data_IF_019253071859
#
_entry.id   IF_019253071859
#
_cell.length_a   1.000
_cell.length_b   1.000
_cell.length_c   1.000
_cell.angle_alpha   90.00
_cell.angle_beta   90.00
_cell.angle_gamma   90.00
#
_symmetry.space_group_name_H-M   'P 1'
#
loop_
_entity.id
_entity.type
_entity.pdbx_description
1 polymer ?
#
# COMPACT_ATOMS: atom_id res chain seq x y z
N UNK A 1 -13.07 -22.13 8.93
CA UNK A 1 -13.53 -22.12 7.35
C UNK A 1 -12.37 -21.86 6.64
N UNK A 2 -11.32 -22.61 6.80
CA UNK A 2 -11.15 -24.25 6.17
C UNK A 2 -10.51 -24.11 4.43
N UNK A 3 -8.92 -24.08 4.16
CA UNK A 3 -8.71 -24.66 3.50
C UNK A 3 -7.06 -24.77 3.71
N UNK A 4 -6.64 -25.71 4.53
CA UNK A 4 -5.41 -26.23 4.60
C UNK A 4 -5.12 -27.02 3.08
N UNK A 5 -3.97 -26.37 2.83
CA UNK A 5 -3.20 -27.07 1.62
C UNK A 5 -1.50 -27.25 1.77
N UNK A 6 -1.16 -28.16 2.88
CA UNK A 6 -0.90 -29.14 1.85
C UNK A 6 0.14 -28.99 0.55
N UNK A 7 1.49 -28.75 1.13
CA UNK A 7 2.59 -28.47 0.02
C UNK A 7 3.24 -29.74 1.08
N UNK A 8 3.33 -30.73 0.45
CA UNK A 8 4.28 -32.14 0.45
C UNK A 8 5.57 -31.79 -0.12
N UNK A 9 7.00 -32.23 0.87
CA UNK A 9 7.78 -32.70 0.29
C UNK A 9 9.02 -32.38 -1.08
N UNK A 10 9.42 -31.67 -1.08
CA UNK A 10 10.95 -31.80 -1.68
C UNK A 10 12.06 -31.71 -0.60
N UNK A 11 12.53 -32.67 -0.07
CA UNK A 11 13.29 -33.45 0.89
C UNK A 11 14.66 -33.00 0.03
N UNK A 12 15.40 -32.48 -0.46
CA UNK A 12 16.64 -32.42 -1.15
C UNK A 12 17.99 -32.58 0.13
N UNK A 13 18.43 -33.93 0.26
CA UNK A 13 19.40 -34.48 0.99
C UNK A 13 20.73 -33.84 0.10
N UNK A 14 21.29 -32.76 0.88
CA UNK A 14 22.37 -32.12 0.83
C UNK A 14 23.53 -32.35 2.06
N UNK A 15 23.97 -33.52 2.39
CA UNK A 15 24.13 -33.85 3.35
C UNK A 15 25.83 -34.32 2.66
N UNK A 16 26.84 -33.21 2.73
CA UNK A 16 28.28 -33.43 2.17
C UNK A 16 29.19 -32.21 1.98
N UNK A 17 28.68 -31.04 2.72
CA UNK A 17 30.32 -30.18 2.87
C UNK A 17 30.45 -29.12 4.15
N UNK A 18 30.75 -30.11 4.74
CA UNK A 18 31.24 -29.84 5.98
C UNK A 18 32.80 -28.98 5.17
N UNK A 19 32.86 -28.19 5.13
CA UNK A 19 33.45 -26.98 5.06
C UNK A 19 34.18 -26.98 6.61
N UNK A 20 35.45 -27.39 7.04
CA UNK A 20 35.74 -26.81 8.11
C UNK A 20 36.22 -25.42 7.79
N UNK A 21 35.20 -24.92 8.80
CA UNK A 21 35.10 -22.85 8.73
C UNK A 21 35.80 -22.68 10.50
N UNK A 22 37.05 -22.61 9.83
CA UNK A 22 37.64 -22.09 11.07
C UNK A 22 36.93 -20.95 11.96
N UNK A 23 36.69 -20.93 13.36
CA UNK A 23 36.17 -20.27 14.30
C UNK A 23 37.18 -18.71 13.92
N UNK A 24 36.32 -17.95 13.41
CA UNK A 24 37.06 -16.69 13.09
C UNK A 24 37.43 -16.36 14.62
N UNK A 25 38.68 -16.16 14.91
CA UNK A 25 39.45 -15.38 15.93
C UNK A 25 38.70 -14.53 16.57
N UNK A 26 38.19 -14.86 18.01
CA UNK A 26 36.91 -13.61 18.46
C UNK A 26 37.69 -11.81 18.64
N UNK A 27 37.78 -11.50 17.61
CA UNK A 27 38.66 -10.05 17.29
C UNK A 27 37.47 -9.52 18.72
N UNK A 28 38.64 -9.10 19.93
CA UNK A 28 37.67 -8.26 20.90
C UNK A 28 37.22 -6.90 20.39
N UNK A 29 36.04 -6.88 20.12
CA UNK A 29 35.32 -5.71 19.41
C UNK A 29 35.43 -5.03 20.97
N UNK A 30 36.36 -3.63 20.43
CA UNK A 30 35.98 -2.85 21.20
C UNK A 30 34.26 -2.56 22.02
N UNK A 31 34.33 -2.38 23.45
CA UNK A 31 33.44 -2.02 23.71
C UNK A 31 33.04 -0.34 23.66
N UNK A 32 32.11 -0.04 22.75
CA UNK A 32 31.84 1.62 22.54
C UNK A 32 30.85 1.74 23.98
N UNK A 33 30.95 2.99 24.48
CA UNK A 33 29.88 3.48 25.44
C UNK A 33 28.86 2.89 25.22
N UNK A 34 27.79 2.52 26.28
CA UNK A 34 26.62 2.27 25.46
C UNK A 34 25.62 2.94 25.14
N UNK A 35 26.49 4.54 25.83
CA UNK A 35 25.27 5.74 25.01
C UNK A 35 25.22 5.28 23.64
N UNK A 36 26.65 5.14 23.22
CA UNK A 36 26.59 5.37 21.52
C UNK A 36 26.10 4.18 20.77
N UNK A 37 26.23 3.04 21.06
CA UNK A 37 25.09 1.93 20.59
C UNK A 37 23.41 2.23 20.44
N UNK A 38 23.76 3.02 21.70
CA UNK A 38 22.16 2.81 21.93
C UNK A 38 21.42 4.33 20.93
N UNK A 39 22.61 5.32 20.50
CA UNK A 39 22.19 6.17 19.59
C UNK A 39 22.27 5.72 18.46
N UNK A 40 23.00 5.33 17.57
CA UNK A 40 23.57 4.48 16.66
C UNK A 40 21.91 2.93 16.49
N UNK A 41 21.23 2.87 17.24
CA UNK A 41 20.02 1.92 17.05
C UNK A 41 18.87 2.82 16.78
N UNK A 42 18.77 3.66 17.36
CA UNK A 42 17.82 5.12 17.56
C UNK A 42 17.81 5.44 16.04
N UNK A 43 19.16 6.05 15.51
CA UNK A 43 18.92 6.40 14.11
C UNK A 43 18.56 5.60 13.15
N UNK A 44 19.06 4.22 13.13
CA UNK A 44 18.79 2.76 12.17
C UNK A 44 17.10 2.54 12.35
N UNK A 45 16.59 2.88 13.41
CA UNK A 45 15.19 3.10 13.56
C UNK A 45 14.25 4.10 12.68
N UNK A 46 14.68 5.48 13.14
CA UNK A 46 14.29 6.04 12.04
C UNK A 46 14.96 6.13 10.95
N UNK A 47 15.65 5.57 10.37
CA UNK A 47 16.27 5.54 8.96
C UNK A 47 14.71 4.58 8.05
N UNK A 48 14.92 3.50 8.82
CA UNK A 48 13.19 2.47 8.99
C UNK A 48 12.57 2.87 8.89
N UNK A 49 12.09 3.85 9.89
CA UNK A 49 10.80 4.40 9.75
C UNK A 49 10.44 5.20 8.58
N UNK A 50 12.06 6.24 7.97
CA UNK A 50 11.82 6.71 6.97
C UNK A 50 10.97 6.21 5.56
N UNK A 51 12.23 4.99 5.59
CA UNK A 51 11.93 3.74 4.48
C UNK A 51 10.40 3.53 4.10
N UNK A 52 9.95 2.65 4.96
CA UNK A 52 8.31 2.38 5.58
C UNK A 52 7.40 3.79 4.99
N UNK A 53 7.83 5.39 5.46
CA UNK A 53 6.98 6.34 4.85
C UNK A 53 6.97 6.55 3.41
N UNK A 54 8.05 6.53 2.92
CA UNK A 54 8.48 6.54 1.74
C UNK A 54 7.91 5.67 0.72
N UNK A 55 7.81 4.19 1.21
CA UNK A 55 6.69 2.72 0.90
C UNK A 55 5.31 3.31 0.28
N UNK A 56 5.01 3.92 1.58
CA UNK A 56 3.83 4.42 1.72
C UNK A 56 3.01 5.28 0.72
N UNK A 57 3.98 6.65 0.69
CA UNK A 57 3.89 7.90 -0.73
C UNK A 57 3.58 7.28 -1.98
N UNK A 58 5.00 6.08 -2.12
CA UNK A 58 5.13 5.36 -2.99
C UNK A 58 3.92 4.68 -3.92
N UNK A 59 3.08 4.20 -3.03
CA UNK A 59 1.65 3.64 -3.13
C UNK A 59 0.66 4.13 -3.36
N UNK A 60 0.89 5.60 -2.91
CA UNK A 60 -0.53 6.67 -2.98
C UNK A 60 -0.31 7.52 -4.88
N UNK A 61 1.10 7.43 -4.55
CA UNK A 61 1.39 8.02 -6.10
C UNK A 61 0.93 6.74 -7.26
N UNK A 62 1.33 5.65 -7.48
CA UNK A 62 0.41 4.93 -8.08
C UNK A 62 -0.74 4.43 -8.02
N UNK A 63 -1.76 5.02 -6.87
CA UNK A 63 -3.18 5.06 -7.01
C UNK A 63 -3.40 6.02 -7.83
N UNK A 64 -3.06 7.11 -7.52
CA UNK A 64 -3.16 8.44 -8.30
C UNK A 64 -2.87 8.64 -9.62
N UNK A 65 -1.93 7.52 -10.27
CA UNK A 65 -1.66 7.13 -11.52
C UNK A 65 -2.71 6.38 -12.51
N UNK A 66 -3.08 5.36 -11.29
CA UNK A 66 -4.36 4.56 -11.22
C UNK A 66 -5.58 5.42 -11.91
N UNK A 67 -5.79 6.31 -10.82
CA UNK A 67 -7.00 7.35 -11.16
C UNK A 67 -6.93 8.18 -12.34
N UNK A 68 -6.03 8.89 -12.65
CA UNK A 68 -5.45 9.40 -14.04
C UNK A 68 -5.89 8.92 -15.44
N UNK A 69 -5.18 7.49 -15.49
CA UNK A 69 -5.65 6.68 -16.82
C UNK A 69 -6.71 6.16 -16.62
N UNK A 70 -7.62 6.07 -15.46
CA UNK A 70 -8.95 5.89 -16.10
C UNK A 70 -9.89 7.27 -16.26
N UNK A 71 -9.13 8.23 -15.95
CA UNK A 71 -9.89 9.86 -16.37
C UNK A 71 -10.00 9.66 -17.53
N UNK A 72 -8.38 9.48 -18.45
CA UNK A 72 -7.92 9.56 -20.05
C UNK A 72 -8.79 8.54 -20.35
N UNK A 73 -9.09 7.41 -20.14
CA UNK A 73 -9.59 6.30 -20.41
C UNK A 73 -11.43 6.84 -20.61
N UNK A 74 -11.96 7.21 -19.92
CA UNK A 74 -13.24 7.64 -19.66
C UNK A 74 -13.91 8.65 -20.43
N UNK A 75 -12.67 9.71 -20.75
CA UNK A 75 -12.73 10.80 -21.35
C UNK A 75 -13.06 10.44 -23.16
N UNK A 76 -11.66 9.54 -23.73
CA UNK A 76 -11.88 8.63 -24.96
C UNK A 76 -13.43 7.83 -24.62
N UNK A 77 -13.76 7.02 -24.12
CA UNK A 77 -14.80 5.34 -24.45
C UNK A 77 -15.87 6.48 -24.28
N UNK A 78 -16.25 7.23 -23.09
CA UNK A 78 -17.34 7.33 -23.22
C UNK A 78 -18.24 8.38 -24.38
N UNK A 79 -17.51 9.53 -25.06
CA UNK A 79 -18.09 9.48 -25.95
C UNK A 79 -18.92 9.03 -27.07
N UNK A 80 -17.73 7.73 -27.90
CA UNK A 80 -18.09 6.69 -28.28
C UNK A 80 -19.43 5.97 -28.54
N UNK A 81 -19.75 5.51 -27.11
CA UNK A 81 -21.70 5.05 -27.44
C UNK A 81 -22.66 6.03 -27.39
N UNK A 82 -22.18 7.52 -27.05
CA UNK A 82 -23.22 7.79 -27.40
C UNK A 82 -23.88 8.42 -29.16
N UNK A 83 -22.17 8.46 -29.52
CA UNK A 83 -22.49 8.79 -31.10
C UNK A 83 -22.64 6.92 -31.97
N UNK A 84 -22.35 6.10 -31.39
CA UNK A 84 -23.15 4.47 -31.67
C UNK A 84 -24.44 4.80 -31.23
N UNK A 85 -24.67 5.26 -29.99
CA UNK A 85 -26.44 5.13 -30.13
C UNK A 85 -27.64 5.96 -31.19
N UNK A 86 -26.56 6.95 -31.60
CA UNK A 86 -26.99 8.00 -32.17
C UNK A 86 -26.85 7.48 -33.69
N UNK A 87 -26.39 6.74 -34.41
CA UNK A 87 -25.91 6.48 -35.66
C UNK A 87 -26.88 5.31 -36.13
N UNK A 88 -28.10 6.20 -37.04
CA UNK A 88 -28.90 5.42 -37.76
C UNK A 88 -27.81 4.07 -39.04
N UNK A 89 -27.55 3.30 -37.86
CA UNK A 89 -26.72 2.10 -38.79
C UNK A 89 -27.25 0.65 -38.71
N UNK A 90 -27.65 0.00 -39.98
CA UNK A 90 -27.77 -1.05 -39.95
C UNK A 90 -27.08 -2.36 -39.34
N UNK A 91 -27.55 -2.76 -38.26
CA UNK A 91 -26.22 -3.74 -37.20
C UNK A 91 -26.70 -4.63 -38.21
N UNK A 92 -25.81 -5.91 -37.55
CA UNK A 92 -25.80 -7.10 -38.66
C UNK A 92 -26.63 -8.03 -38.11
N UNK A 93 -27.00 -8.03 -36.67
CA UNK A 93 -27.72 -9.03 -35.47
C UNK A 93 -29.12 -7.70 -34.71
N UNK A 94 -30.45 -8.53 -34.36
CA UNK A 94 -31.19 -7.30 -33.55
C UNK A 94 -30.61 -7.24 -31.88
N UNK A 95 -29.68 -8.48 -31.98
CA UNK A 95 -29.26 -8.43 -30.42
C UNK A 95 -27.91 -7.26 -30.68
N UNK A 96 -27.35 -7.02 -31.30
CA UNK A 96 -25.73 -6.41 -31.27
C UNK A 96 -25.77 -4.86 -30.44
N UNK A 97 -26.94 -3.79 -30.86
CA UNK A 97 -27.03 -3.47 -29.65
C UNK A 97 -26.77 -3.52 -28.27
N UNK A 98 -27.66 -4.91 -27.67
CA UNK A 98 -27.42 -5.59 -26.80
C UNK A 98 -26.25 -6.10 -26.28
N UNK A 99 -25.39 -6.24 -27.04
CA UNK A 99 -23.74 -6.70 -27.00
C UNK A 99 -23.24 -5.44 -26.39
N UNK A 100 -22.84 -4.38 -27.40
CA UNK A 100 -22.35 -3.53 -27.19
C UNK A 100 -22.19 -3.00 -25.65
N UNK A 101 -23.82 -2.48 -25.54
CA UNK A 101 -24.38 -2.48 -24.41
C UNK A 101 -23.49 -2.91 -23.10
N UNK A 102 -23.97 -3.96 -22.95
CA UNK A 102 -23.17 -5.09 -21.96
C UNK A 102 -21.98 -4.90 -21.94
N UNK A 103 -21.26 -4.73 -22.93
CA UNK A 103 -19.42 -4.52 -22.62
C UNK A 103 -19.38 -3.55 -22.37
N UNK A 104 -19.78 -2.43 -22.76
CA UNK A 104 -19.80 -0.43 -22.14
C UNK A 104 -19.98 -0.80 -20.79
N UNK A 105 -21.12 -1.08 -20.09
CA UNK A 105 -21.48 -1.58 -18.95
C UNK A 105 -20.12 -2.34 -17.69
N UNK A 106 -20.17 -3.54 -18.53
CA UNK A 106 -18.62 -4.19 -17.80
C UNK A 106 -17.26 -3.99 -17.75
N UNK A 107 -17.06 -2.79 -18.71
CA UNK A 107 -15.91 -1.89 -18.77
C UNK A 107 -16.22 -0.78 -17.41
N UNK A 108 -17.01 -0.23 -18.01
CA UNK A 108 -17.68 0.98 -16.71
C UNK A 108 -17.51 0.55 -15.31
N UNK A 109 -18.08 -0.54 -15.45
CA UNK A 109 -18.38 -1.29 -13.63
C UNK A 109 -16.57 -1.64 -13.54
N UNK A 110 -15.77 -2.32 -14.01
CA UNK A 110 -14.29 -2.56 -13.22
C UNK A 110 -13.84 -1.30 -13.72
N UNK A 111 -14.03 -0.15 -14.03
CA UNK A 111 -13.18 0.61 -14.73
C UNK A 111 -13.31 1.59 -12.82
N UNK A 112 -15.25 1.57 -12.69
CA UNK A 112 -15.75 2.38 -11.06
C UNK A 112 -14.88 1.22 -10.22
N UNK A 113 -15.00 0.38 -10.45
CA UNK A 113 -14.02 -0.75 -9.17
C UNK A 113 -13.42 -0.50 -8.67
N UNK A 114 -12.15 -0.30 -10.21
CA UNK A 114 -10.77 -0.34 -9.91
C UNK A 114 -10.47 1.34 -9.38
N UNK A 115 -11.11 2.45 -9.76
CA UNK A 115 -11.17 3.43 -8.86
C UNK A 115 -11.83 3.77 -7.33
N UNK A 116 -12.47 3.18 -6.95
CA UNK A 116 -13.03 2.85 -5.66
C UNK A 116 -11.58 1.99 -5.29
N UNK A 117 -10.78 0.79 -5.55
CA UNK A 117 -9.87 0.66 -4.85
C UNK A 117 -9.20 1.40 -4.80
N UNK A 118 -8.32 2.10 -5.68
CA UNK A 118 -7.37 3.25 -5.91
C UNK A 118 -7.71 4.24 -4.91
N UNK A 119 -8.83 4.91 -4.40
CA UNK A 119 -9.36 5.93 -3.57
C UNK A 119 -9.17 5.10 -2.00
N UNK A 120 -9.49 3.98 -1.94
CA UNK A 120 -9.35 3.30 -0.82
C UNK A 120 -7.82 3.39 0.07
N UNK A 121 -7.01 3.06 -1.09
CA UNK A 121 -5.68 3.22 -1.02
C UNK A 121 -5.26 4.69 -0.43
N UNK A 122 -5.67 5.65 -1.06
CA UNK A 122 -5.10 7.21 -0.59
C UNK A 122 -5.59 7.48 0.53
N UNK A 123 -6.91 7.03 0.82
CA UNK A 123 -8.00 7.32 1.58
C UNK A 123 -8.26 5.96 2.47
N UNK A 124 -7.39 5.40 3.29
CA UNK A 124 -7.51 4.40 4.30
C UNK A 124 -8.89 4.68 5.06
N UNK A 125 -9.84 4.59 5.33
CA UNK A 125 -10.92 3.87 5.99
C UNK A 125 -10.32 4.32 7.40
N UNK A 126 -9.98 5.23 7.80
CA UNK A 126 -9.38 5.35 9.61
C UNK A 126 -11.02 4.27 10.52
N UNK A 127 -11.31 3.17 10.46
CA UNK A 127 -12.11 2.51 12.01
C UNK A 127 -11.95 3.62 13.09
N UNK A 128 -13.05 4.27 13.12
CA UNK A 128 -13.04 5.69 14.29
C UNK A 128 -12.93 5.24 15.63
N UNK A 129 -11.80 3.84 15.50
CA UNK A 129 -11.59 3.35 17.22
C UNK A 129 -10.22 4.07 17.42
N UNK A 130 -10.13 4.59 18.32
CA UNK A 130 -8.94 5.07 18.86
C UNK A 130 -7.80 3.52 18.95
N UNK A 131 -6.80 3.70 18.18
CA UNK A 131 -6.47 2.34 18.07
C UNK A 131 -5.04 2.08 19.18
N UNK A 132 -5.53 1.08 20.23
CA UNK A 132 -4.65 1.39 21.62
C UNK A 132 -3.26 1.54 21.55
N UNK A 133 -2.76 1.42 20.21
CA UNK A 133 -1.64 1.86 20.36
C UNK A 133 -1.13 2.96 19.88
N UNK A 134 -1.36 3.70 19.24
CA UNK A 134 -1.43 4.90 18.99
C UNK A 134 -1.42 5.64 20.38
N UNK A 135 -2.15 5.38 21.27
CA UNK A 135 -1.43 5.61 22.73
C UNK A 135 -0.31 5.31 23.30
N UNK A 136 0.11 4.92 22.63
CA UNK A 136 1.73 4.50 23.16
C UNK A 136 3.04 5.23 22.16
N UNK A 137 2.65 5.89 21.21
CA UNK A 137 3.30 6.30 20.46
C UNK A 137 3.29 7.97 20.45
N UNK A 138 2.88 8.68 21.68
CA UNK A 138 2.66 10.35 21.52
C UNK A 138 3.88 11.33 21.52
N UNK A 139 4.86 10.43 21.41
CA UNK A 139 5.97 11.61 21.17
C UNK A 139 6.50 11.52 20.10
N UNK A 140 6.24 10.58 19.30
CA UNK A 140 6.74 10.10 18.10
C UNK A 140 6.11 10.55 16.81
N UNK A 141 4.97 9.72 16.97
CA UNK A 141 3.77 9.86 15.83
C UNK A 141 3.15 11.71 15.42
N UNK A 142 3.26 11.88 14.74
CA UNK A 142 2.90 13.27 14.02
C UNK A 142 0.83 13.49 14.42
N UNK A 143 0.75 12.24 13.95
CA UNK A 143 -0.84 12.67 14.36
C UNK A 143 -1.25 12.54 15.58
N UNK A 144 -0.44 11.51 16.92
CA UNK A 144 -0.49 10.93 18.15
C UNK A 144 0.07 12.08 18.94
N UNK A 145 1.13 13.31 19.00
CA UNK A 145 1.64 14.63 19.19
C UNK A 145 0.40 15.69 19.27
N UNK A 146 -0.21 15.53 17.58
CA UNK A 146 -1.25 16.28 17.72
C UNK A 146 -2.34 16.20 18.45
N UNK A 147 -2.86 15.07 18.92
CA UNK A 147 -3.42 14.97 19.55
C UNK A 147 -3.78 15.38 21.23
N UNK A 148 -2.28 14.93 21.07
CA UNK A 148 -1.63 14.93 22.71
C UNK A 148 -1.63 16.38 23.30
N UNK A 149 -0.81 16.89 21.86
CA UNK A 149 -0.34 18.41 22.72
C UNK A 149 -1.09 19.56 21.55
N UNK A 150 -0.99 20.24 22.69
CA UNK A 150 -1.56 21.60 21.66
C UNK A 150 -0.15 22.45 21.31
N UNK A 151 0.18 23.57 20.33
CA UNK A 151 0.86 23.95 20.35
C UNK A 151 1.43 24.76 20.86
N UNK A 152 0.70 25.35 21.81
CA UNK A 152 1.54 26.19 23.09
C UNK A 152 2.00 25.36 24.05
N UNK A 153 2.35 23.88 23.86
CA UNK A 153 2.76 23.06 25.07
C UNK A 153 3.99 23.00 24.90
N UNK A 154 4.88 23.20 23.85
CA UNK A 154 6.50 22.73 23.54
C UNK A 154 7.00 22.26 24.86
N UNK A 155 7.31 23.42 25.95
CA UNK A 155 8.35 22.89 27.23
C UNK A 155 7.95 21.56 28.03
N UNK A 156 6.37 21.38 27.77
CA UNK A 156 5.66 20.03 28.39
C UNK A 156 6.09 19.09 27.65
N UNK A 157 5.89 18.91 26.22
CA UNK A 157 6.77 17.52 25.82
C UNK A 157 7.98 17.77 25.34
N UNK A 158 8.76 18.23 25.61
CA UNK A 158 10.85 18.73 25.72
C UNK A 158 10.57 17.80 27.06
N UNK A 159 10.07 18.37 27.87
CA UNK A 159 10.45 18.05 29.68
C UNK A 159 9.70 15.82 28.98
N UNK A 160 8.60 15.86 29.14
CA UNK A 160 7.94 14.89 28.63
C UNK A 160 9.09 13.92 28.02
N UNK A 161 9.83 14.12 26.89
CA UNK A 161 10.70 13.12 25.87
C UNK A 161 11.66 13.12 26.88
N UNK A 162 12.43 13.97 27.33
CA UNK A 162 13.85 13.92 28.23
C UNK A 162 13.41 12.64 29.17
N UNK A 163 12.05 12.93 29.80
CA UNK A 163 11.72 11.93 31.08
C UNK A 163 11.70 10.34 30.90
N UNK A 164 11.33 10.29 29.29
CA UNK A 164 11.07 9.10 28.71
C UNK A 164 12.41 8.46 28.26
N UNK A 165 13.59 9.09 27.60
CA UNK A 165 14.56 8.99 27.22
C UNK A 165 14.62 8.23 26.13
N UNK A 166 16.24 7.95 25.90
CA UNK A 166 16.27 7.03 24.90
C UNK A 166 15.27 5.60 24.23
N UNK A 167 15.59 5.04 25.36
CA UNK A 167 15.01 3.81 25.64
C UNK A 167 13.82 3.48 25.57
N UNK A 168 13.14 4.69 26.14
CA UNK A 168 11.30 4.55 25.80
C UNK A 168 11.07 5.21 24.50
N UNK A 169 11.79 5.98 23.40
CA UNK A 169 11.66 6.72 22.16
C UNK A 169 11.55 5.31 21.06
N UNK A 170 12.76 4.89 21.57
CA UNK A 170 13.18 3.38 20.83
C UNK A 170 11.78 2.46 20.67
N UNK A 171 10.76 2.25 21.77
CA UNK A 171 9.91 1.60 21.75
C UNK A 171 8.96 2.22 21.21
N UNK A 172 8.36 3.23 21.40
CA UNK A 172 7.59 3.77 20.40
C UNK A 172 7.67 3.90 18.94
N UNK A 173 9.20 4.10 18.21
CA UNK A 173 9.31 4.45 17.20
C UNK A 173 9.22 2.89 16.77
N UNK A 174 9.43 1.78 17.37
CA UNK A 174 8.96 0.02 16.93
C UNK A 174 7.59 0.45 17.03
N UNK A 175 6.63 1.08 17.74
CA UNK A 175 5.26 0.74 17.96
C UNK A 175 4.79 1.46 16.58
N UNK A 176 5.78 2.63 16.15
CA UNK A 176 5.22 2.97 14.77
C UNK A 176 5.55 2.27 13.85
N UNK A 177 6.43 2.00 13.58
CA UNK A 177 6.89 1.12 12.36
C UNK A 177 6.19 -0.12 11.86
N UNK A 178 5.89 -1.05 13.07
CA UNK A 178 4.58 -2.20 13.04
C UNK A 178 3.37 -1.51 12.77
N UNK A 179 2.79 -0.34 12.99
CA UNK A 179 1.82 0.42 12.89
C UNK A 179 1.57 0.89 10.89
N UNK A 180 2.71 1.52 10.82
CA UNK A 180 2.53 1.90 9.48
C UNK A 180 3.16 0.94 8.53
N UNK A 181 3.67 -0.40 9.28
CA UNK A 181 4.30 -1.24 8.12
C UNK A 181 2.66 -2.10 7.69
N UNK A 182 1.87 -2.42 8.55
CA UNK A 182 0.23 -2.65 8.45
C UNK A 182 -0.46 -1.74 7.69
N UNK A 183 -0.28 -0.69 7.59
CA UNK A 183 -0.91 0.17 6.58
C UNK A 183 -0.26 0.24 5.58
N UNK A 184 0.89 0.12 5.06
CA UNK A 184 1.33 -0.01 4.02
C UNK A 184 1.17 -1.54 3.13
N UNK A 185 1.46 -2.70 3.92
CA UNK A 185 0.68 -3.89 3.47
C UNK A 185 -0.84 -3.74 2.85
N UNK A 186 -1.51 -3.07 3.79
CA UNK A 186 -3.00 -2.95 2.97
C UNK A 186 -3.20 -2.10 1.87
N UNK A 187 -2.33 -0.77 2.28
CA UNK A 187 -2.17 0.01 0.69
C UNK A 187 -1.76 -0.67 -0.55
N UNK A 188 -0.80 -1.36 -0.39
CA UNK A 188 -0.06 -2.81 -1.07
C UNK A 188 -0.71 -3.15 -1.74
N UNK A 189 -1.84 -3.85 -0.97
CA UNK A 189 -2.76 -4.87 -1.49
C UNK A 189 -3.79 -4.03 -2.19
N UNK A 190 -4.32 -3.04 -2.04
CA UNK A 190 -5.42 -2.15 -2.51
C UNK A 190 -4.91 -1.72 -4.02
N UNK A 191 -4.22 -1.03 -3.89
CA UNK A 191 -3.15 -0.52 -5.16
C UNK A 191 -3.00 -1.83 -6.11
N UNK A 192 -2.36 -2.58 -5.67
CA UNK A 192 -1.56 -4.13 -6.43
C UNK A 192 -3.35 -4.06 -7.11
N UNK A 193 -4.67 -4.21 -6.95
CA UNK A 193 -5.88 -5.16 -6.75
C UNK A 193 -6.74 -4.14 -7.61
N UNK A 194 -6.02 -2.38 -7.92
CA UNK A 194 -6.41 -1.56 -8.55
C UNK A 194 -6.17 -1.56 -10.03
N UNK A 195 -4.30 -2.16 -9.82
CA UNK A 195 -4.12 -1.92 -10.99
C UNK A 195 -4.32 -3.69 -11.58
N UNK A 196 -4.45 -4.44 -11.38
CA UNK A 196 -4.71 -5.19 -11.92
C UNK A 196 -6.41 -4.78 -12.32
N UNK A 197 -7.46 -4.64 -11.99
CA UNK A 197 -8.61 -4.44 -12.46
C UNK A 197 -8.35 -2.96 -13.64
N UNK A 198 -7.65 -2.02 -13.66
CA UNK A 198 -7.17 -1.38 -14.66
C UNK A 198 -6.43 -1.92 -15.87
N UNK A 199 -5.99 -3.31 -15.72
CA UNK A 199 -5.54 -3.55 -16.78
C UNK A 199 -6.60 -4.69 -17.40
N UNK A 200 -7.85 -4.97 -16.51
CA UNK A 200 -8.23 -5.73 -16.76
C UNK A 200 -9.95 -4.47 -17.72
N UNK A 201 -10.11 -3.98 -17.26
CA UNK A 201 -11.05 -2.71 -17.79
C UNK A 201 -10.13 -2.47 -19.42
N UNK A 202 -8.83 -1.84 -19.14
CA UNK A 202 -8.07 -1.51 -20.42
C UNK A 202 -8.62 -2.67 -21.66
N UNK A 203 -8.12 -4.21 -21.26
CA UNK A 203 -9.03 -5.33 -21.86
C UNK A 203 -10.29 -5.37 -22.78
N UNK A 204 -11.42 -4.87 -21.92
CA UNK A 204 -12.70 -4.75 -22.07
C UNK A 204 -12.97 -3.63 -22.64
N UNK A 205 -12.14 -2.69 -22.62
CA UNK A 205 -12.51 -1.33 -23.04
C UNK A 205 -12.05 -1.30 -24.98
N UNK A 206 -11.21 -2.13 -25.37
CA UNK A 206 -10.46 -2.62 -26.20
C UNK A 206 -11.55 -3.65 -27.35
N UNK A 207 -11.90 -4.67 -26.23
CA UNK A 207 -12.81 -5.28 -26.84
C UNK A 207 -14.09 -4.55 -27.31
N UNK A 208 -14.61 -3.68 -26.21
CA UNK A 208 -15.89 -2.46 -26.56
C UNK A 208 -14.99 -1.91 -27.95
N UNK A 209 -14.52 -1.26 -28.02
CA UNK A 209 -14.14 -0.97 -29.50
C UNK A 209 -14.02 -1.50 -30.44
N UNK A 210 -13.60 -2.53 -30.35
CA UNK A 210 -13.88 -3.46 -32.12
C UNK A 210 -15.26 -3.61 -31.95
N UNK A 211 -15.83 -4.26 -31.00
CA UNK A 211 -17.61 -4.28 -31.31
C UNK A 211 -18.19 -3.47 -32.28
N UNK A 212 -17.57 -2.12 -31.48
CA UNK A 212 -18.63 -1.21 -32.36
C UNK A 212 -17.76 -0.76 -33.46
N UNK A 213 -17.15 -1.64 -34.41
CA UNK A 213 -16.98 -0.99 -35.68
C UNK A 213 -17.34 -2.11 -36.51
N UNK A 214 -18.13 -3.00 -36.09
CA UNK A 214 -19.09 -3.86 -36.93
C UNK A 214 -20.28 -4.01 -36.55
#
# INVERSE_FOLDING_TARGET
MSQSLNESAAETDDASLQSAVAEPSQVARPRLDDDTQDALEAENLIETYQIIGEWIRFADAKAAAVLAVNGALSGVLVPTIHEYIRADQTHPTWWWTSLVSATFLLWLASMIWSCVLAFRCILPFRYQGKHPSLGRANHFHPAAISAHYRIDQTEQFADEMQRIGMSGLKREIAICMMLDSHVSNSKYTFVSRSIRMLALSAILGLMYLIVTQF
#
